data_IF_870777984836
#
_entry.id   IF_870777984836
#
_cell.length_a   1.000
_cell.length_b   1.000
_cell.length_c   1.000
_cell.angle_alpha   90.00
_cell.angle_beta   90.00
_cell.angle_gamma   90.00
#
_symmetry.space_group_name_H-M   'P 1'
#
loop_
_entity.id
_entity.type
_entity.pdbx_description
1 polymer ?
#
# COMPACT_ATOMS: atom_id res chain seq x y z
N UNK A 1 -5.94 -4.91 -15.00
CA UNK A 1 -5.16 -4.94 -13.33
C UNK A 1 -4.44 -3.73 -13.63
N UNK A 2 -3.63 -3.70 -14.85
CA UNK A 2 -2.75 -2.44 -15.06
C UNK A 2 -3.92 -1.16 -15.55
N UNK A 3 -4.95 -1.22 -16.14
CA UNK A 3 -5.97 -0.52 -16.75
C UNK A 3 -6.64 0.05 -15.60
N UNK A 4 -6.87 -0.48 -14.40
CA UNK A 4 -7.54 -0.23 -12.80
C UNK A 4 -6.50 0.69 -12.16
N UNK A 5 -5.43 0.65 -12.56
CA UNK A 5 -4.45 1.37 -11.65
C UNK A 5 -4.06 2.50 -12.21
N UNK A 6 -4.16 2.59 -13.67
CA UNK A 6 -4.26 3.62 -14.46
C UNK A 6 -5.30 4.90 -14.70
N UNK A 7 -6.15 5.15 -13.09
CA UNK A 7 -6.85 6.06 -12.96
C UNK A 7 -6.73 7.47 -12.57
N UNK A 8 -7.60 8.27 -12.25
CA UNK A 8 -7.26 9.92 -12.56
C UNK A 8 -6.63 10.39 -10.74
N UNK A 9 -6.98 9.64 -10.03
CA UNK A 9 -6.37 9.65 -9.06
C UNK A 9 -5.37 9.33 -8.37
N UNK A 10 -4.68 8.24 -8.88
CA UNK A 10 -3.28 7.38 -8.95
C UNK A 10 -1.87 8.34 -9.99
N UNK A 11 -2.79 9.24 -11.26
CA UNK A 11 -2.36 9.47 -12.35
C UNK A 11 -1.99 11.09 -11.24
N UNK A 12 -3.13 11.79 -10.75
CA UNK A 12 -2.90 13.05 -10.02
C UNK A 12 -1.93 12.72 -8.55
N UNK A 13 -1.68 11.73 -7.87
CA UNK A 13 -0.82 11.16 -6.95
C UNK A 13 0.29 11.50 -7.29
N UNK A 14 1.25 10.50 -8.78
CA UNK A 14 2.21 10.77 -9.14
C UNK A 14 2.81 11.95 -10.00
N UNK A 15 1.79 12.69 -10.19
CA UNK A 15 1.96 14.16 -10.97
C UNK A 15 2.72 14.79 -9.35
N UNK A 16 1.88 15.26 -8.42
CA UNK A 16 2.06 16.01 -7.15
C UNK A 16 3.28 15.30 -6.73
N UNK A 17 3.37 13.87 -6.73
CA UNK A 17 4.76 13.52 -6.15
C UNK A 17 6.10 13.65 -6.84
N UNK A 18 6.29 14.41 -8.01
CA UNK A 18 7.18 14.78 -8.80
C UNK A 18 6.75 16.70 -9.21
N UNK A 19 6.14 17.22 -8.38
CA UNK A 19 6.25 18.43 -8.53
C UNK A 19 5.34 19.03 -9.81
N UNK A 20 4.75 18.22 -10.50
CA UNK A 20 3.98 18.63 -11.66
C UNK A 20 4.72 18.33 -13.06
N UNK A 21 5.80 17.48 -12.50
CA UNK A 21 6.93 17.34 -13.94
C UNK A 21 6.19 16.42 -14.47
N UNK A 22 6.03 16.20 -15.45
CA UNK A 22 4.91 15.22 -16.42
C UNK A 22 5.86 14.40 -17.02
N UNK A 23 7.37 14.60 -17.47
CA UNK A 23 8.54 13.65 -17.65
C UNK A 23 8.27 12.47 -16.24
N UNK A 24 8.70 13.21 -15.68
CA UNK A 24 9.14 12.11 -14.28
C UNK A 24 7.75 11.80 -13.51
N UNK A 25 6.94 11.98 -13.98
CA UNK A 25 5.87 11.63 -13.63
C UNK A 25 5.32 10.04 -14.57
N UNK A 26 5.72 10.27 -15.80
CA UNK A 26 5.15 9.17 -16.88
C UNK A 26 6.96 8.32 -16.55
N UNK A 27 7.53 8.83 -16.54
CA UNK A 27 8.88 7.65 -16.03
C UNK A 27 8.82 6.88 -14.91
N UNK A 28 7.93 7.88 -13.67
CA UNK A 28 7.88 6.92 -12.85
C UNK A 28 6.45 5.70 -12.71
N UNK A 29 5.54 6.34 -13.74
CA UNK A 29 4.60 5.61 -13.97
C UNK A 29 4.90 4.07 -14.44
N UNK A 30 5.58 4.30 -15.84
CA UNK A 30 5.84 3.17 -16.37
C UNK A 30 6.88 1.99 -15.84
N UNK A 31 7.25 2.27 -14.72
CA UNK A 31 8.43 1.44 -13.73
C UNK A 31 7.46 1.15 -13.04
N UNK A 32 6.74 1.97 -12.18
CA UNK A 32 5.23 0.80 -11.22
C UNK A 32 4.74 0.22 -11.85
N UNK A 33 4.30 0.74 -13.44
CA UNK A 33 2.90 -0.23 -14.06
C UNK A 33 3.88 -1.80 -14.43
N UNK A 34 5.72 -1.63 -14.60
CA UNK A 34 6.35 -2.80 -15.00
C UNK A 34 6.52 -3.69 -13.41
N UNK A 35 6.49 -2.93 -12.29
CA UNK A 35 6.71 -3.40 -11.27
C UNK A 35 5.15 -4.46 -11.32
N UNK A 36 4.16 -3.52 -10.86
CA UNK A 36 2.80 -4.44 -10.75
C UNK A 36 2.30 -5.37 -11.35
N UNK A 37 3.23 -5.55 -12.93
CA UNK A 37 2.87 -6.75 -13.75
C UNK A 37 4.30 -7.40 -13.31
N UNK A 38 4.97 -7.46 -12.71
CA UNK A 38 5.95 -8.16 -12.15
C UNK A 38 5.64 -8.88 -11.23
N UNK A 39 5.44 -8.35 -10.08
CA UNK A 39 5.20 -8.51 -8.45
C UNK A 39 3.86 -9.16 -7.60
N UNK A 40 2.50 -8.44 -8.99
CA UNK A 40 1.15 -8.65 -8.74
C UNK A 40 0.92 -8.54 -7.55
N UNK A 41 1.21 -6.92 -7.04
CA UNK A 41 0.65 -6.64 -5.31
C UNK A 41 -0.50 -6.79 -4.99
N UNK A 42 -1.65 -6.76 -5.62
CA UNK A 42 -3.28 -6.99 -5.30
C UNK A 42 -3.27 -8.40 -4.36
N UNK A 43 -2.64 -9.29 -5.46
CA UNK A 43 -2.30 -11.19 -4.84
C UNK A 43 -1.41 -11.48 -3.51
N UNK A 44 -0.60 -10.53 -3.15
CA UNK A 44 0.47 -10.82 -2.37
C UNK A 44 0.18 -10.82 -0.81
N UNK A 45 0.44 -12.03 -0.68
CA UNK A 45 -0.09 -12.77 0.94
C UNK A 45 1.64 -13.08 1.33
N UNK A 46 1.82 -12.19 2.85
CA UNK A 46 3.12 -12.51 3.42
C UNK A 46 3.06 -13.90 3.89
N UNK A 47 3.76 -15.09 3.73
CA UNK A 47 3.85 -16.54 3.88
C UNK A 47 4.19 -16.08 5.80
N UNK A 48 4.68 -15.52 6.18
CA UNK A 48 5.69 -15.72 7.33
C UNK A 48 4.41 -15.07 8.47
N UNK A 49 3.41 -14.18 7.75
CA UNK A 49 2.28 -13.99 8.50
C UNK A 49 0.97 -14.69 8.44
N UNK A 50 1.28 -16.08 8.04
CA UNK A 50 0.57 -16.93 7.62
C UNK A 50 0.98 -17.89 8.79
N UNK A 51 2.07 -18.40 8.76
CA UNK A 51 2.41 -19.10 9.67
C UNK A 51 2.24 -18.25 11.24
N UNK A 52 2.86 -17.11 11.50
CA UNK A 52 2.66 -16.70 12.60
C UNK A 52 2.49 -15.44 12.06
N UNK A 53 1.37 -15.12 12.73
CA UNK A 53 0.29 -13.05 12.48
C UNK A 53 1.46 -12.43 13.69
N UNK A 54 2.30 -12.71 13.85
CA UNK A 54 3.23 -11.83 14.98
C UNK A 54 4.81 -12.01 14.21
N UNK A 55 4.69 -12.31 13.31
CA UNK A 55 5.62 -12.54 12.69
C UNK A 55 6.93 -11.30 12.37
N UNK A 56 5.93 -10.45 11.61
CA UNK A 56 6.22 -8.85 11.86
C UNK A 56 5.27 -7.84 12.31
N UNK A 57 6.16 -6.57 12.42
CA UNK A 57 6.42 -5.07 13.17
C UNK A 57 5.09 -4.89 12.93
N UNK A 58 4.64 -4.71 11.61
CA UNK A 58 3.63 -3.70 11.20
C UNK A 58 2.22 -4.38 11.37
N UNK A 59 1.44 -3.46 11.99
CA UNK A 59 -0.23 -3.90 12.18
C UNK A 59 -0.66 -3.00 11.71
N UNK A 60 -2.26 -2.78 11.45
CA UNK A 60 -3.52 -2.08 10.83
C UNK A 60 -3.87 -1.60 12.09
N UNK A 61 -4.55 -0.79 12.84
CA UNK A 61 -5.04 -0.35 13.81
C UNK A 61 -6.21 0.39 13.69
N UNK A 62 -7.21 0.44 13.36
CA UNK A 62 -8.40 1.74 12.75
C UNK A 62 -7.61 2.27 11.74
N UNK A 63 -8.66 3.14 12.37
CA UNK A 63 -8.71 4.41 11.75
C UNK A 63 -8.67 6.18 12.66
N UNK A 64 -7.89 7.01 12.09
CA UNK A 64 -7.94 8.55 13.06
C UNK A 64 -9.01 8.91 12.38
N UNK A 65 -9.06 10.22 13.17
CA UNK A 65 -10.15 11.01 13.32
C UNK A 65 -10.93 11.68 11.43
N UNK A 66 -9.81 11.82 10.69
CA UNK A 66 -9.41 12.36 9.32
C UNK A 66 -10.07 10.88 8.36
N UNK A 67 -10.61 9.51 9.39
CA UNK A 67 -10.38 8.53 8.98
C UNK A 67 -9.82 7.69 7.47
N UNK A 68 -8.15 8.23 8.04
CA UNK A 68 -7.46 7.80 7.32
C UNK A 68 -7.09 6.32 8.12
N UNK A 69 -6.31 5.35 7.26
CA UNK A 69 -5.89 4.26 8.09
C UNK A 69 -4.64 4.21 8.85
N UNK A 70 -4.78 3.67 9.87
CA UNK A 70 -3.64 3.97 10.94
C UNK A 70 -2.50 2.48 11.05
N UNK A 71 -1.47 2.96 10.51
CA UNK A 71 -0.50 1.38 10.92
C UNK A 71 0.55 1.95 12.13
N UNK A 72 0.50 0.66 13.40
CA UNK A 72 1.21 1.08 14.18
C UNK A 72 2.73 -0.38 13.67
N UNK A 73 3.99 0.43 14.04
CA UNK A 73 5.05 -0.37 13.88
C UNK A 73 5.85 -0.53 14.82
N UNK A 74 6.33 -1.64 15.60
CA UNK A 74 7.19 -2.11 16.59
C UNK A 74 8.03 -2.87 16.65
N UNK A 75 8.86 -2.58 15.86
CA UNK A 75 10.12 -3.17 15.43
C UNK A 75 10.54 -4.19 16.90
N UNK A 76 10.31 -3.64 17.85
CA UNK A 76 10.31 -4.71 18.95
C UNK A 76 9.65 -5.80 19.28
N UNK A 77 8.77 -5.99 18.77
CA UNK A 77 7.98 -7.21 18.46
C UNK A 77 8.41 -8.42 16.86
N UNK A 78 8.96 -7.52 16.30
CA UNK A 78 9.38 -8.23 14.85
C UNK A 78 10.48 -9.41 15.45
N UNK A 79 9.67 -10.85 14.88
CA UNK A 79 10.33 -11.89 15.14
C UNK A 79 11.36 -12.42 13.92
N UNK A 80 10.62 -12.23 12.55
CA UNK A 80 11.40 -11.79 11.39
C UNK A 80 11.29 -10.65 11.22
N UNK A 81 13.06 -11.00 10.78
CA UNK A 81 13.41 -8.77 11.03
C UNK A 81 13.52 -9.04 9.39
N UNK A 82 14.37 -9.98 8.58
CA UNK A 82 15.20 -10.09 6.86
C UNK A 82 14.23 -10.73 5.96
N UNK A 83 13.27 -11.61 6.03
CA UNK A 83 12.34 -12.27 5.16
C UNK A 83 11.46 -11.76 5.38
N UNK A 84 10.63 -11.33 3.86
CA UNK A 84 9.15 -11.32 3.70
C UNK A 84 8.42 -9.51 4.09
N UNK A 85 9.22 -9.11 5.02
CA UNK A 85 9.41 -7.51 5.57
C UNK A 85 8.76 -6.81 4.65
N UNK A 86 9.22 -7.05 3.54
CA UNK A 86 8.45 -5.61 2.08
C UNK A 86 7.17 -6.46 1.39
N UNK A 87 7.50 -7.81 1.39
CA UNK A 87 5.91 -8.47 1.01
C UNK A 87 4.57 -8.26 1.86
N UNK A 88 5.35 -8.22 2.78
CA UNK A 88 3.94 -7.64 4.79
C UNK A 88 3.85 -6.37 4.26
N UNK A 89 4.77 -5.40 4.41
CA UNK A 89 4.21 -4.24 4.17
C UNK A 89 3.47 -3.97 2.73
N UNK A 90 3.78 -4.62 1.47
CA UNK A 90 2.88 -4.07 0.49
C UNK A 90 1.31 -5.43 0.32
N UNK A 91 1.25 -5.98 1.24
CA UNK A 91 0.76 -7.06 1.71
C UNK A 91 -0.54 -6.03 2.23
N UNK A 92 -0.35 -5.36 3.17
CA UNK A 92 -0.92 -4.96 4.24
C UNK A 92 -1.02 -2.98 3.25
N UNK A 93 -1.05 -2.80 2.38
CA UNK A 93 -0.87 -1.57 2.17
C UNK A 93 -1.91 -1.59 1.01
N UNK A 94 -2.03 -2.71 0.13
CA UNK A 94 -3.31 -3.11 -1.03
C UNK A 94 -4.28 -3.57 -0.09
N UNK A 95 -4.22 -4.28 1.34
CA UNK A 95 -4.97 -4.68 1.97
C UNK A 95 -6.14 -3.60 2.51
N UNK A 96 -5.13 -2.28 2.59
CA UNK A 96 -5.98 -1.12 2.98
C UNK A 96 -6.61 -0.43 2.11
N UNK A 97 -6.09 -0.04 1.13
CA UNK A 97 -6.63 0.39 0.07
C UNK A 97 -8.26 -0.36 -0.59
N UNK A 98 -7.82 -1.83 -1.16
CA UNK A 98 -9.27 -2.77 -1.04
C UNK A 98 -10.23 -2.39 -0.16
N UNK A 99 -9.63 -2.77 1.21
CA UNK A 99 -10.98 -2.70 2.46
C UNK A 99 -11.72 -1.59 2.43
N UNK A 100 -10.91 -0.50 2.17
CA UNK A 100 -11.53 0.73 2.08
C UNK A 100 -12.52 0.92 1.24
N UNK A 101 -11.59 0.95 -0.39
CA UNK A 101 -12.42 1.67 -1.60
C UNK A 101 -13.71 0.52 -1.33
N UNK A 102 -13.83 -0.44 -0.99
CA UNK A 102 -15.18 -1.51 -0.23
C UNK A 102 -16.02 -0.77 0.44
N UNK A 103 -15.59 -0.31 1.53
CA UNK A 103 -16.80 0.32 2.51
C UNK A 103 -16.91 1.55 1.92
N UNK A 104 -16.17 2.70 1.70
CA UNK A 104 -16.64 3.98 0.82
C UNK A 104 -17.50 3.74 0.14
N UNK A 105 -17.83 2.35 -0.86
CA UNK A 105 -18.40 2.45 -2.21
C UNK A 105 -18.04 3.57 -3.48
N UNK A 106 -16.39 3.46 -2.84
CA UNK A 106 -15.40 4.59 -3.75
C UNK A 106 -15.15 5.73 -3.81
N UNK A 107 -16.32 6.31 -2.62
CA UNK A 107 -16.04 7.76 -2.51
C UNK A 107 -15.06 8.25 -1.88
N UNK A 108 -14.90 7.46 -1.02
CA UNK A 108 -13.59 8.58 0.47
C UNK A 108 -12.44 7.29 -0.62
N UNK A 109 -11.79 7.50 -1.03
CA UNK A 109 -10.50 6.30 -1.51
C UNK A 109 -10.07 6.62 -0.71
N UNK A 110 -8.68 5.71 -0.45
CA UNK A 110 -7.30 6.18 0.85
C UNK A 110 -5.91 6.62 0.24
N UNK A 111 -5.81 7.84 -0.13
CA UNK A 111 -4.66 8.59 -0.59
C UNK A 111 -3.97 8.83 0.45
N UNK A 112 -3.93 8.46 1.96
CA UNK A 112 -2.77 8.70 3.01
C UNK A 112 -3.34 7.41 4.25
N UNK A 113 -2.16 7.50 4.37
CA UNK A 113 -2.42 6.79 6.58
C UNK A 113 -1.58 7.29 7.02
N UNK A 114 -1.90 7.19 8.53
CA UNK A 114 -0.79 7.10 9.70
C UNK A 114 -0.04 6.40 10.12
N UNK A 115 1.38 7.02 10.32
CA UNK A 115 2.34 5.40 11.08
C UNK A 115 2.44 6.20 11.85
N UNK A 116 2.62 5.05 12.97
CA UNK A 116 2.86 5.13 14.77
C UNK A 116 3.94 3.84 14.77
#
# INVERSE_FOLDING_TARGET
RTKAYCNDDNLRRLLVSRGMNVEKAMAQLEKTIKWRQTVVPEDMVCQGCQDDPHSHDLRQVGTDSENRPVFYACFNQAKERTHGVWQHLVEKLEAVIRIRDSENQGKDKVEQWVWV
#
